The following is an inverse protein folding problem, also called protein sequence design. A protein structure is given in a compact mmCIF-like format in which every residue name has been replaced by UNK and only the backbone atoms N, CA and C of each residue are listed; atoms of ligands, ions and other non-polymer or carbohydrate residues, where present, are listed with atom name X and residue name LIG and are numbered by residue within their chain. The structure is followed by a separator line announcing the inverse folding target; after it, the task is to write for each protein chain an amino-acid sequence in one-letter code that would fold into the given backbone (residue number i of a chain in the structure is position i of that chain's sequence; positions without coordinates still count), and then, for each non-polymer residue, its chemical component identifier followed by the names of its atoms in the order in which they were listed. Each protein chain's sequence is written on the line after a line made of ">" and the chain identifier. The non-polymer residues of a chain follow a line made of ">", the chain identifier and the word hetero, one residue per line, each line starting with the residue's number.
data_IF_536357314351
#
_entry.id   IF_536357314351
#
_cell.length_a   1.000
_cell.length_b   1.000
_cell.length_c   1.000
_cell.angle_alpha   90.00
_cell.angle_beta   90.00
_cell.angle_gamma   90.00
#
_symmetry.space_group_name_H-M   'P 1'
#
loop_
_entity.id
_entity.type
_entity.pdbx_description
1 polymer ?
#
# COMPACT_ATOMS: atom_id res chain seq x y z
N UNK A 1 -28.88 12.34 8.50
CA UNK A 1 -28.65 11.80 7.93
C UNK A 1 -27.67 12.27 7.12
N UNK A 2 -26.46 11.42 5.60
CA UNK A 2 -26.00 12.02 4.61
C UNK A 2 -24.51 12.43 5.11
N UNK A 3 -23.19 11.60 5.35
CA UNK A 3 -22.39 12.34 4.23
C UNK A 3 -22.21 10.73 3.92
N UNK A 4 -23.09 10.30 2.23
CA UNK A 4 -22.23 9.45 1.65
C UNK A 4 -20.63 9.55 1.36
N UNK A 5 -20.49 8.60 2.12
CA UNK A 5 -18.87 7.82 2.36
C UNK A 5 -18.24 8.37 1.07
N UNK A 6 -17.71 9.39 0.31
CA UNK A 6 -17.20 9.13 -0.88
C UNK A 6 -16.78 7.66 -1.41
N UNK A 7 -17.32 6.98 -1.94
CA UNK A 7 -16.54 5.97 -2.66
C UNK A 7 -15.51 6.08 -3.48
N UNK A 8 -14.69 6.36 -2.99
CA UNK A 8 -13.19 6.17 -3.41
C UNK A 8 -13.08 5.16 -3.76
N UNK A 9 -12.52 4.65 -5.40
CA UNK A 9 -12.60 3.14 -5.70
C UNK A 9 -11.30 2.70 -4.99
N UNK A 10 -11.87 1.20 -4.19
CA UNK A 10 -10.82 0.90 -3.47
C UNK A 10 -9.83 0.71 -4.38
N UNK A 11 -8.38 1.29 -3.48
CA UNK A 11 -6.79 1.25 -4.19
C UNK A 11 -6.57 -0.17 -4.77
N UNK A 12 -6.20 -0.40 -5.88
CA UNK A 12 -5.75 -1.88 -5.81
C UNK A 12 -4.17 -1.98 -6.55
N UNK A 13 -3.11 -1.93 -5.64
CA UNK A 13 -2.00 -1.90 -6.23
C UNK A 13 -1.67 -3.24 -7.22
N UNK A 14 -0.40 -2.84 -8.05
CA UNK A 14 0.02 -3.71 -8.91
C UNK A 14 1.35 -4.18 -8.32
N UNK A 15 1.48 -5.86 -8.25
CA UNK A 15 2.32 -6.78 -7.52
C UNK A 15 3.89 -5.79 -8.60
N UNK A 16 4.42 -5.24 -7.77
CA UNK A 16 5.75 -4.73 -7.64
C UNK A 16 5.78 -3.34 -7.30
N UNK A 17 4.39 -2.80 -7.09
CA UNK A 17 3.96 -1.39 -6.53
C UNK A 17 5.03 -0.75 -5.54
N UNK A 18 5.43 0.04 -5.15
CA UNK A 18 5.29 0.62 -3.81
C UNK A 18 4.10 1.56 -3.23
N UNK A 19 4.05 0.80 -2.74
CA UNK A 19 2.54 1.39 -1.27
C UNK A 19 2.74 1.84 -0.06
N UNK A 20 2.31 2.59 0.70
CA UNK A 20 2.48 3.13 2.00
C UNK A 20 1.36 2.38 2.60
N UNK A 21 2.36 1.06 3.73
CA UNK A 21 0.56 0.94 4.95
C UNK A 21 0.41 2.17 5.79
N UNK A 22 -0.53 2.76 5.85
CA UNK A 22 -0.96 3.78 6.62
C UNK A 22 -0.88 3.58 8.21
N UNK A 23 -0.92 2.34 8.67
CA UNK A 23 -1.42 1.68 9.77
C UNK A 23 -0.08 1.57 10.41
N UNK A 24 1.01 1.09 9.84
CA UNK A 24 2.34 1.63 10.33
C UNK A 24 3.32 2.79 10.41
N UNK A 25 2.69 2.99 9.41
CA UNK A 25 3.92 4.16 8.21
C UNK A 25 4.87 3.88 7.71
N UNK A 26 4.82 2.71 7.29
CA UNK A 26 5.94 1.98 6.23
C UNK A 26 5.78 2.03 4.81
N UNK A 27 6.65 2.27 4.30
CA UNK A 27 6.31 1.57 2.82
C UNK A 27 6.76 0.54 2.56
N UNK A 28 6.24 0.05 1.30
CA UNK A 28 6.77 -1.64 1.04
C UNK A 28 6.14 -2.11 -0.47
N UNK A 29 6.58 -2.95 -1.21
CA UNK A 29 6.57 -3.09 -2.63
C UNK A 29 5.97 -4.17 -2.12
N UNK A 30 4.40 -4.28 -2.32
CA UNK A 30 3.53 -5.05 -3.01
C UNK A 30 3.61 -6.20 -3.52
N UNK A 31 3.36 -7.50 -2.86
CA UNK A 31 3.79 -8.79 -3.70
C UNK A 31 2.60 -9.50 -4.21
N UNK A 32 1.77 -9.80 -3.23
CA UNK A 32 0.22 -10.18 -3.64
C UNK A 32 -0.99 -10.11 -2.74
N UNK A 33 -1.92 -10.49 -3.07
CA UNK A 33 -3.22 -10.57 -1.90
C UNK A 33 -3.51 -11.90 -1.80
N UNK A 34 -3.32 -12.39 -0.56
CA UNK A 34 -4.51 -13.60 -0.12
C UNK A 34 -4.64 -13.40 0.89
N UNK A 35 -6.17 -14.01 0.81
CA UNK A 35 -6.89 -14.29 1.84
C UNK A 35 -7.67 -12.79 2.21
N UNK A 36 -7.64 -12.29 1.21
CA UNK A 36 -8.46 -10.50 0.93
C UNK A 36 -7.38 -9.24 1.90
N UNK A 37 -5.93 -10.26 2.60
CA UNK A 37 -4.87 -9.35 2.96
C UNK A 37 -3.55 -9.21 2.05
N UNK A 38 -3.37 -7.92 1.68
CA UNK A 38 -2.39 -7.03 1.15
C UNK A 38 -1.35 -7.45 1.86
N UNK A 39 0.27 -8.49 0.97
CA UNK A 39 1.77 -8.57 1.32
C UNK A 39 2.32 -7.84 0.86
N UNK A 40 3.29 -7.28 1.98
CA UNK A 40 3.80 -6.39 1.88
C UNK A 40 5.35 -6.53 1.91
N UNK A 41 6.51 -6.14 1.16
CA UNK A 41 7.65 -6.62 1.37
C UNK A 41 8.79 -5.23 1.61
N UNK A 42 9.66 -4.90 2.74
CA UNK A 42 10.32 -3.61 2.57
C UNK A 42 11.11 -3.73 1.61
N UNK A 43 11.47 -2.07 0.81
CA UNK A 43 12.47 -2.07 -0.17
C UNK A 43 13.95 -2.70 -0.04
N UNK A 44 14.44 -2.51 1.08
CA UNK A 44 15.66 -2.88 1.61
C UNK A 44 15.94 -4.50 2.00
N UNK A 45 14.48 -5.37 1.86
CA UNK A 45 14.36 -6.52 1.80
C UNK A 45 14.39 -6.56 3.27
N UNK A 46 13.72 -7.92 4.06
CA UNK A 46 13.50 -8.27 5.29
C UNK A 46 12.22 -8.78 4.87
N UNK A 47 11.21 -9.23 6.70
CA UNK A 47 10.18 -10.05 6.53
C UNK A 47 8.76 -9.62 5.66
N UNK A 48 8.21 -10.09 5.01
CA UNK A 48 6.96 -9.47 4.50
C UNK A 48 6.21 -9.47 5.56
N UNK A 49 5.32 -8.87 5.44
CA UNK A 49 3.63 -8.47 6.49
C UNK A 49 2.37 -8.42 5.50
N UNK A 50 1.79 -8.57 6.32
CA UNK A 50 0.29 -8.61 5.93
C UNK A 50 -0.26 -7.32 6.48
N UNK A 51 -0.91 -6.39 5.42
CA UNK A 51 -1.76 -5.05 5.21
C UNK A 51 -2.47 -5.35 5.21
N UNK A 52 -3.68 -4.50 5.57
CA UNK A 52 -5.17 -4.51 5.03
C UNK A 52 -5.64 -3.26 4.36
N UNK A 53 -6.16 -3.47 3.55
CA UNK A 53 -6.42 -3.27 2.10
C UNK A 53 -6.84 -1.55 2.23
N UNK A 54 -7.48 -1.66 3.23
CA UNK A 54 -7.64 -0.08 3.40
C UNK A 54 -6.93 0.80 4.43
N UNK A 55 -6.62 0.57 4.71
CA UNK A 55 -5.06 0.59 5.12
C UNK A 55 -3.93 1.51 4.31
N UNK A 56 -3.89 0.77 3.01
CA UNK A 56 -2.57 0.78 1.91
C UNK A 56 -3.13 1.81 0.67
N UNK A 57 -2.52 2.99 0.67
CA UNK A 57 -2.20 3.79 -0.25
C UNK A 57 -1.20 3.77 -0.83
N UNK A 58 -1.40 4.67 -2.05
CA UNK A 58 0.06 4.74 -2.90
C UNK A 58 0.97 5.31 -2.34
N UNK A 59 2.52 4.80 -2.59
CA UNK A 59 3.42 5.48 -1.59
C UNK A 59 3.84 7.14 -2.45
N UNK A 60 3.63 8.11 -1.79
CA UNK A 60 3.95 9.25 -2.06
C UNK A 60 4.98 9.46 -3.23
N UNK A 61 5.08 9.64 -4.17
CA UNK A 61 5.92 10.18 -4.92
C UNK A 61 7.12 10.27 -4.61
N UNK A 62 8.08 9.73 -4.62
CA UNK A 62 9.60 10.25 -4.28
C UNK A 62 10.02 10.99 -5.56
N UNK A 63 9.64 12.63 -5.43
CA UNK A 63 10.33 13.27 -6.55
C UNK A 63 11.47 13.48 -5.89
N UNK A 64 12.45 13.04 -6.75
CA UNK A 64 13.86 12.82 -6.63
C UNK A 64 14.82 11.34 -6.30
N UNK A 65 15.22 11.10 -7.67
CA UNK A 65 17.18 10.57 -7.57
C UNK A 65 16.78 10.39 -8.57
N UNK A 66 16.96 11.24 -10.12
CA UNK A 66 17.50 10.99 -11.24
C UNK A 66 18.27 12.64 -11.46
N UNK A 67 19.81 12.60 -10.77
CA UNK A 67 20.56 13.63 -11.12
C UNK A 67 21.16 13.38 -12.30
#
# INVERSE_FOLDING_TARGET
>A
MSTRQRNAPAYRPHVGELVLDRRTGRTGIYMDTIGGEHYLRPEGGGREWAAEPHHVAPAPETRDSAD
#
